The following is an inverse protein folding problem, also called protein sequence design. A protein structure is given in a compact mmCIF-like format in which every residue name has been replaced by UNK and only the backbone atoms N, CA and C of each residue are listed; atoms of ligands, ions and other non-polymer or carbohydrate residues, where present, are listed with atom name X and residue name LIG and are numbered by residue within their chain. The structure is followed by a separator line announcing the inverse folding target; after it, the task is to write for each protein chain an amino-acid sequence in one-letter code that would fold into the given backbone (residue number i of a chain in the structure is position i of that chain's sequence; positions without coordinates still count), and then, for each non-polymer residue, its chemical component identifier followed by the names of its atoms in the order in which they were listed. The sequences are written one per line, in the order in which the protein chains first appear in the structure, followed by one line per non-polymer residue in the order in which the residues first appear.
data_IF_337478387462
#
_entry.id   IF_337478387462
#
_cell.length_a   1.000
_cell.length_b   1.000
_cell.length_c   1.000
_cell.angle_alpha   90.00
_cell.angle_beta   90.00
_cell.angle_gamma   90.00
#
_symmetry.space_group_name_H-M   'P 1'
#
loop_
_entity.id
_entity.type
_entity.pdbx_description
1 polymer ?
#
# COMPACT_ATOMS: atom_id res chain seq x y z
N UNK A 1 -5.10 -25.89 1.07
CA UNK A 1 -5.46 -24.60 0.97
C UNK A 1 -4.26 -23.60 1.35
N UNK A 2 -3.72 -22.77 0.49
CA UNK A 2 -2.30 -22.05 0.67
C UNK A 2 -3.64 -20.56 1.23
N UNK A 3 -3.19 -20.15 3.05
CA UNK A 3 -3.14 -19.04 3.15
C UNK A 3 -2.23 -17.88 3.58
N UNK A 4 -1.02 -18.15 2.24
CA UNK A 4 0.04 -17.22 2.88
C UNK A 4 -0.37 -16.35 2.41
N UNK A 5 -0.67 -15.92 0.91
CA UNK A 5 -0.59 -14.67 0.31
C UNK A 5 0.75 -13.88 -0.05
N UNK A 6 1.27 -12.61 -0.48
CA UNK A 6 2.22 -11.62 -0.33
C UNK A 6 1.45 -11.00 0.83
N UNK A 7 1.92 -10.29 1.92
CA UNK A 7 1.95 -9.15 3.05
C UNK A 7 2.74 -8.30 2.55
N UNK A 8 2.29 -7.11 2.65
CA UNK A 8 3.34 -6.31 2.03
C UNK A 8 2.57 -4.99 3.32
N UNK A 9 4.06 -4.53 3.91
CA UNK A 9 3.71 -2.98 4.30
C UNK A 9 4.74 -1.93 3.71
N UNK A 10 3.91 -0.63 3.71
CA UNK A 10 4.77 0.11 2.95
C UNK A 10 5.02 1.72 4.11
N UNK A 11 5.41 1.96 4.12
CA UNK A 11 5.48 3.48 4.79
C UNK A 11 6.09 4.36 3.90
N UNK A 12 5.15 5.81 3.76
CA UNK A 12 4.95 7.00 3.13
C UNK A 12 4.91 7.82 3.63
N UNK A 13 5.23 8.90 3.21
CA UNK A 13 5.18 10.26 3.71
C UNK A 13 4.50 10.85 2.80
N UNK A 14 3.36 12.26 3.10
CA UNK A 14 3.49 13.04 1.78
C UNK A 14 3.94 14.32 2.03
N UNK A 15 4.68 14.43 0.73
CA UNK A 15 5.68 15.30 0.55
C UNK A 15 5.48 16.75 1.06
N UNK A 16 6.14 17.62 2.01
CA UNK A 16 6.31 18.45 2.54
C UNK A 16 5.39 19.88 1.88
N UNK A 17 5.86 19.95 0.57
CA UNK A 17 5.60 21.21 -0.52
C UNK A 17 3.74 20.55 -0.66
N UNK A 18 3.18 19.42 -0.40
CA UNK A 18 1.91 19.20 -1.36
C UNK A 18 0.97 19.65 0.11
N UNK A 19 -0.48 20.17 -0.40
CA UNK A 19 -1.50 20.56 1.05
C UNK A 19 -1.75 18.83 1.56
N UNK A 20 -1.68 19.18 2.91
CA UNK A 20 -2.28 17.79 3.25
C UNK A 20 -2.98 16.91 2.72
N UNK A 21 -4.46 18.00 2.64
CA UNK A 21 -5.41 17.76 2.31
C UNK A 21 -5.49 17.08 0.73
N UNK A 22 -4.61 17.29 0.07
CA UNK A 22 -4.46 16.62 -1.73
C UNK A 22 -3.57 15.20 -1.27
N UNK A 23 -2.76 15.14 -0.12
CA UNK A 23 -1.86 14.13 -0.05
C UNK A 23 -3.23 13.18 0.32
N UNK A 24 -3.71 13.24 1.70
CA UNK A 24 -5.08 12.18 1.96
C UNK A 24 -5.81 11.69 0.87
N UNK A 25 -6.15 12.89 -0.46
CA UNK A 25 -6.76 12.22 -0.94
C UNK A 25 -6.51 11.25 -1.75
N UNK A 26 -5.41 11.02 -2.27
CA UNK A 26 -4.72 10.63 -3.06
C UNK A 26 -4.38 9.04 -2.38
N UNK A 27 -3.94 8.88 -1.01
CA UNK A 27 -3.90 8.15 -0.06
C UNK A 27 -5.07 7.37 -0.15
N UNK A 28 -6.18 7.97 -0.34
CA UNK A 28 -7.62 7.31 -0.10
C UNK A 28 -7.87 6.64 -1.32
N UNK A 29 -7.80 7.25 -2.61
CA UNK A 29 -7.69 6.85 -3.79
C UNK A 29 -6.88 5.70 -4.48
N UNK A 30 -6.03 5.56 -3.67
CA UNK A 30 -5.08 4.54 -4.25
C UNK A 30 -5.39 3.20 -3.40
N UNK A 31 -5.92 3.62 -1.60
CA UNK A 31 -6.34 2.34 -1.35
C UNK A 31 -7.36 1.86 -2.13
N UNK A 32 -8.48 2.70 -2.60
CA UNK A 32 -9.57 2.28 -3.39
C UNK A 32 -8.98 1.43 -4.88
N UNK A 33 -8.22 1.75 -5.08
CA UNK A 33 -7.79 1.79 -6.32
C UNK A 33 -7.11 -0.16 -6.27
N UNK A 34 -6.12 -0.23 -5.17
CA UNK A 34 -5.41 -1.31 -4.73
C UNK A 34 -6.67 -2.14 -4.46
N UNK A 35 -8.03 -1.76 -3.41
CA UNK A 35 -9.12 -2.94 -3.19
C UNK A 35 -10.39 -3.27 -4.32
N UNK A 36 -9.74 -2.71 -5.70
CA UNK A 36 -10.93 -2.90 -6.71
C UNK A 36 -9.73 -3.99 -7.60
N UNK A 37 -8.54 -3.89 -7.55
CA UNK A 37 -7.50 -5.19 -7.90
C UNK A 37 -7.98 -6.79 -7.65
N UNK A 38 -7.96 -7.32 -8.68
CA UNK A 38 -8.43 -9.23 -8.63
C UNK A 38 -8.02 -9.98 -7.43
N UNK A 39 -6.65 -9.57 -7.47
CA UNK A 39 -5.60 -10.37 -6.26
C UNK A 39 -5.22 -10.05 -5.28
N UNK A 40 -5.81 -8.54 -4.60
CA UNK A 40 -5.77 -7.80 -3.94
C UNK A 40 -6.83 -8.28 -2.65
N UNK A 41 -6.56 -9.15 -2.17
CA UNK A 41 -7.43 -9.32 -0.75
C UNK A 41 -7.98 -8.13 0.27
N UNK A 42 -6.62 -7.45 0.47
CA UNK A 42 -6.83 -6.36 1.49
C UNK A 42 -5.91 -5.20 1.53
N UNK A 43 -6.45 -3.79 1.30
CA UNK A 43 -5.06 -2.74 1.46
C UNK A 43 -6.08 -1.97 2.15
N UNK A 44 -5.56 -0.89 3.58
CA UNK A 44 -5.72 -0.24 4.09
C UNK A 44 -4.46 0.80 4.58
N UNK A 45 -4.71 2.07 4.85
CA UNK A 45 -3.85 2.94 5.20
C UNK A 45 -4.11 3.52 6.73
N UNK A 46 -3.27 3.42 7.27
CA UNK A 46 -2.77 3.78 8.41
C UNK A 46 -2.35 5.26 8.79
N UNK A 47 -2.76 6.01 9.79
CA UNK A 47 -2.36 7.26 9.52
C UNK A 47 -1.89 7.55 11.10
N UNK A 48 -0.40 7.74 10.70
CA UNK A 48 -0.06 8.08 12.11
C UNK A 48 -0.63 9.21 12.98
N UNK A 49 -0.79 9.09 14.30
CA UNK A 49 -1.51 9.66 14.97
C UNK A 49 -1.07 11.18 15.08
N UNK A 50 0.18 11.39 15.74
CA UNK A 50 0.78 12.30 15.86
C UNK A 50 1.59 13.00 15.03
N UNK A 51 1.93 12.63 13.50
CA UNK A 51 2.36 12.93 12.32
C UNK A 51 1.35 12.78 11.33
N UNK A 52 0.69 13.80 10.79
CA UNK A 52 -0.32 13.61 9.82
C UNK A 52 -0.23 13.03 8.28
N UNK A 53 1.21 13.28 7.99
CA UNK A 53 1.55 12.98 7.07
C UNK A 53 2.20 12.12 6.60
N UNK A 54 2.62 11.28 7.92
CA UNK A 54 3.17 9.46 8.32
C UNK A 54 2.21 8.69 7.83
N UNK A 55 2.19 7.57 6.60
CA UNK A 55 1.48 6.41 6.46
C UNK A 55 1.78 5.08 6.41
N UNK A 56 1.15 4.48 6.94
CA UNK A 56 1.78 2.75 6.47
C UNK A 56 0.38 2.22 6.23
N UNK A 57 0.50 1.89 4.63
CA UNK A 57 0.07 0.64 3.85
C UNK A 57 0.20 -0.70 4.48
N UNK A 58 -1.12 -1.09 4.42
CA UNK A 58 -1.34 -2.85 4.82
C UNK A 58 -1.97 -3.64 3.64
N UNK A 59 -1.40 -3.85 3.12
CA UNK A 59 -1.58 -5.05 1.56
C UNK A 59 -1.36 -6.47 1.62
N UNK A 60 -2.80 -7.02 1.01
CA UNK A 60 -2.22 -8.36 1.28
C UNK A 60 -2.49 -8.84 -0.14
N UNK A 61 -1.75 -9.71 -1.18
CA UNK A 61 -2.15 -10.12 -2.77
C UNK A 61 -2.31 -11.30 -2.29
N UNK A 62 -2.72 -12.39 -3.28
CA UNK A 62 -2.85 -13.35 -3.15
C UNK A 62 -1.78 -14.49 -3.51
N UNK A 63 -1.14 -14.02 -4.45
CA UNK A 63 0.41 -14.85 -5.02
C UNK A 63 1.25 -13.57 -5.08
N UNK A 64 2.48 -14.30 -5.64
CA UNK A 64 3.37 -13.04 -6.28
C UNK A 64 3.01 -12.46 -7.53
N UNK A 65 2.37 -13.25 -8.51
CA UNK A 65 1.77 -12.77 -9.85
C UNK A 65 0.48 -11.89 -9.58
N UNK A 66 0.10 -11.35 -8.23
CA UNK A 66 -1.24 -10.63 -8.06
C UNK A 66 -0.52 -9.37 -7.50
N UNK A 67 0.82 -9.48 -6.91
CA UNK A 67 1.52 -8.36 -6.41
C UNK A 67 2.48 -7.96 -7.99
N UNK A 68 2.56 -8.19 -8.34
CA UNK A 68 3.87 -8.23 -9.33
C UNK A 68 2.12 -7.59 -10.15
N UNK A 69 1.20 -7.53 -10.54
CA UNK A 69 0.25 -7.13 -11.14
C UNK A 69 0.09 -5.81 -10.78
N UNK A 70 -0.13 -5.55 -9.59
CA UNK A 70 -0.29 -4.72 -8.86
C UNK A 70 0.85 -3.80 -8.90
N UNK A 71 1.95 -3.94 -8.93
CA UNK A 71 3.17 -2.74 -9.51
C UNK A 71 3.09 -2.18 -10.52
N UNK A 72 2.86 -3.34 -11.35
CA UNK A 72 2.86 -3.01 -12.95
C UNK A 72 1.43 -2.31 -12.98
N UNK A 73 0.44 -2.23 -12.38
CA UNK A 73 -0.87 -1.59 -12.60
C UNK A 73 -0.66 -0.05 -12.85
N UNK A 74 -1.80 0.54 -13.90
CA UNK A 74 -1.78 1.77 -14.37
C UNK A 74 -1.92 2.81 -13.34
N UNK A 75 -2.72 2.40 -12.19
CA UNK A 75 -2.68 3.03 -10.91
C UNK A 75 -1.18 3.16 -10.12
N UNK A 76 -1.31 2.45 -10.30
CA UNK A 76 0.09 2.23 -9.23
C UNK A 76 1.07 3.12 -9.58
N UNK A 77 1.55 3.32 -10.74
CA UNK A 77 2.28 3.27 -11.39
C UNK A 77 2.59 5.22 -11.26
N UNK A 78 0.67 5.70 -11.71
CA UNK A 78 0.66 6.98 -11.73
C UNK A 78 0.54 7.76 -10.16
N UNK A 79 0.37 6.76 -9.23
CA UNK A 79 0.80 7.10 -7.85
C UNK A 79 2.22 7.36 -7.48
N UNK A 80 2.87 6.49 -7.43
CA UNK A 80 4.03 7.19 -8.04
C UNK A 80 4.88 8.00 -8.76
N UNK A 81 4.12 8.65 -10.10
CA UNK A 81 4.64 9.25 -10.48
C UNK A 81 4.32 10.41 -10.21
N UNK A 82 3.30 10.10 -9.45
CA UNK A 82 2.62 11.78 -9.02
C UNK A 82 3.34 12.63 -8.02
N UNK A 83 4.74 12.05 -7.15
CA UNK A 83 5.63 12.57 -6.18
C UNK A 83 5.23 13.18 -5.41
N UNK A 84 3.46 12.73 -5.07
CA UNK A 84 2.84 13.76 -3.92
C UNK A 84 3.28 12.95 -2.47
N UNK A 85 3.93 11.32 -2.67
CA UNK A 85 4.34 11.04 -1.57
C UNK A 85 5.51 10.35 -1.70
N UNK A 86 6.55 10.10 -0.36
CA UNK A 86 8.03 9.70 -0.56
C UNK A 86 7.59 8.35 -0.14
N UNK A 87 8.31 6.99 -0.30
CA UNK A 87 8.27 5.89 0.25
C UNK A 87 9.64 6.02 0.67
N UNK A 88 9.26 5.72 2.14
CA UNK A 88 10.03 5.29 2.92
C UNK A 88 10.79 4.13 3.52
N UNK A 89 9.66 2.83 3.01
CA UNK A 89 10.22 1.73 3.41
C UNK A 89 9.44 0.93 3.38
N UNK A 90 9.91 -0.05 2.76
CA UNK A 90 8.59 -1.36 2.46
C UNK A 90 9.12 -2.20 2.77
N UNK A 91 8.39 -3.62 3.48
CA UNK A 91 8.62 -4.90 3.88
C UNK A 91 8.12 -5.90 3.13
N UNK A 92 8.07 -6.85 2.67
CA UNK A 92 7.70 -8.11 2.54
C UNK A 92 7.81 -9.17 3.67
N UNK A 93 6.41 -9.86 3.86
CA UNK A 93 6.04 -10.65 5.36
C UNK A 93 5.57 -11.94 4.21
N UNK A 94 5.64 -12.93 5.32
CA UNK A 94 4.85 -13.92 5.46
C UNK A 94 4.39 -14.07 6.51
N UNK A 95 2.87 -15.09 6.72
CA UNK A 95 2.03 -15.45 7.83
C UNK A 95 3.13 -16.23 8.53
N UNK A 96 2.98 -16.51 9.61
CA UNK A 96 3.65 -17.05 10.58
C UNK A 96 2.50 -17.87 11.32
N UNK A 97 2.49 -19.40 11.15
CA UNK A 97 1.65 -20.34 11.21
C UNK A 97 1.94 -20.70 12.48
N UNK A 98 0.97 -20.67 13.22
CA UNK A 98 1.27 -21.32 14.83
C UNK A 98 1.10 -22.82 15.34
N UNK A 99 1.20 -23.71 13.95
CA UNK A 99 2.20 -24.85 13.65
C UNK A 99 2.85 -25.04 13.46
N UNK A 100 3.74 -26.13 13.99
CA UNK A 100 5.18 -26.17 13.76
C UNK A 100 5.57 -26.74 12.36
#
# INVERSE_FOLDING_TARGET
MDQQGVFITAEIHINDQVPLAQGIAAVRQFCADMNNEPGCSLAMALQNKTNPKQFVFWERYDDQAAFDAHFAAEHTQAFIKSALTDLKQAFDYQLLTTEG
#
